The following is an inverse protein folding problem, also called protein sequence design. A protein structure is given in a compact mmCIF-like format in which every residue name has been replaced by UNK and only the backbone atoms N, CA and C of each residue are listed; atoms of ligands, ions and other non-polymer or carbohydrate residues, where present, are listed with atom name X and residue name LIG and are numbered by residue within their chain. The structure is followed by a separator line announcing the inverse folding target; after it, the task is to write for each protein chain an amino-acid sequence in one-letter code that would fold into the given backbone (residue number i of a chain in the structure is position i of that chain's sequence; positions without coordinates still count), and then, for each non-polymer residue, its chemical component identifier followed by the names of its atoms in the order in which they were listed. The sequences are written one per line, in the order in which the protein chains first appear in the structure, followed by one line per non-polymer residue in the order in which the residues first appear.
data_IF_145631805470
#
_entry.id   IF_145631805470
#
_cell.length_a   1.000
_cell.length_b   1.000
_cell.length_c   1.000
_cell.angle_alpha   90.00
_cell.angle_beta   90.00
_cell.angle_gamma   90.00
#
_symmetry.space_group_name_H-M   'P 1'
#
loop_
_entity.id
_entity.type
_entity.pdbx_description
1 polymer ?
#
# COMPACT_ATOMS: atom_id res chain seq x y z
N UNK A 1 2.89 53.62 18.25
CA UNK A 1 4.51 54.31 17.67
C UNK A 1 4.42 54.47 16.24
N UNK A 2 4.40 55.40 15.50
CA UNK A 2 4.35 55.33 13.75
C UNK A 2 5.93 55.77 13.58
N UNK A 3 6.11 55.17 12.45
CA UNK A 3 7.09 55.77 11.57
C UNK A 3 6.76 55.84 10.24
N UNK A 4 6.32 56.46 9.28
CA UNK A 4 7.02 57.65 8.62
C UNK A 4 8.49 57.23 8.26
N UNK A 5 8.85 57.00 6.53
CA UNK A 5 8.72 57.58 5.71
C UNK A 5 9.91 57.74 4.47
N UNK A 6 9.32 57.85 3.18
CA UNK A 6 11.45 58.43 2.38
C UNK A 6 10.58 58.39 1.30
N UNK A 7 10.28 59.09 0.77
CA UNK A 7 10.29 59.68 -0.48
C UNK A 7 11.56 60.06 -1.44
N UNK A 8 11.99 59.56 -2.47
CA UNK A 8 13.36 60.48 -3.26
C UNK A 8 13.03 60.07 -4.74
N UNK A 9 12.97 61.69 -5.28
CA UNK A 9 12.29 62.32 -6.43
C UNK A 9 14.17 62.07 -6.95
N UNK A 10 14.11 61.79 -8.53
CA UNK A 10 15.29 61.83 -9.31
C UNK A 10 15.18 61.46 -11.11
N UNK A 11 14.61 62.64 -11.25
CA UNK A 11 14.47 63.52 -12.80
C UNK A 11 16.10 62.99 -13.34
N UNK A 12 16.18 62.98 -14.74
CA UNK A 12 16.82 62.46 -15.20
C UNK A 12 16.45 62.07 -16.78
N UNK A 13 16.27 62.91 -17.63
CA UNK A 13 16.54 62.49 -19.32
C UNK A 13 17.52 63.10 -20.29
N UNK A 14 17.79 62.53 -20.91
CA UNK A 14 18.35 62.88 -22.25
C UNK A 14 18.20 61.78 -23.54
N UNK A 15 17.34 62.62 -24.41
CA UNK A 15 16.96 61.69 -25.74
C UNK A 15 18.25 61.37 -26.66
N UNK A 16 18.34 60.90 -27.36
CA UNK A 16 18.86 60.21 -28.32
C UNK A 16 18.09 59.19 -29.37
N UNK A 17 18.75 59.39 -30.57
CA UNK A 17 18.52 59.69 -31.77
C UNK A 17 16.96 57.95 -32.75
N UNK A 18 16.04 58.20 -32.94
CA UNK A 18 15.19 57.72 -33.78
C UNK A 18 15.58 56.52 -35.06
N UNK A 19 16.06 55.73 -34.78
CA UNK A 19 16.35 54.46 -36.14
C UNK A 19 15.54 53.28 -35.73
N UNK A 20 14.56 53.89 -36.30
CA UNK A 20 13.89 52.15 -37.64
C UNK A 20 14.33 52.46 -38.95
N UNK A 21 14.14 51.45 -39.50
CA UNK A 21 13.43 49.59 -38.98
C UNK A 21 14.11 48.84 -39.39
N UNK A 22 14.69 47.51 -39.33
CA UNK A 22 14.43 45.96 -39.67
C UNK A 22 14.42 45.30 -39.18
N UNK A 23 13.04 44.26 -39.59
CA UNK A 23 12.74 43.51 -39.41
C UNK A 23 13.15 42.18 -39.46
N UNK A 24 14.06 41.49 -38.08
CA UNK A 24 14.23 39.95 -38.40
C UNK A 24 14.29 39.43 -36.96
N UNK A 25 13.93 38.47 -37.20
CA UNK A 25 13.24 37.39 -35.16
C UNK A 25 12.41 38.09 -34.14
N UNK A 26 11.48 38.42 -34.57
CA UNK A 26 10.57 39.16 -33.50
C UNK A 26 10.68 37.58 -32.15
N UNK A 27 12.15 37.85 -31.12
CA UNK A 27 12.06 37.23 -29.80
C UNK A 27 11.12 38.18 -29.09
N UNK A 28 9.52 37.88 -28.95
CA UNK A 28 8.86 38.13 -27.85
C UNK A 28 9.51 38.53 -26.71
N UNK A 29 9.67 39.43 -26.05
CA UNK A 29 9.90 39.47 -24.52
C UNK A 29 8.92 38.54 -24.00
N UNK A 30 9.58 37.20 -23.75
CA UNK A 30 8.79 36.85 -22.67
C UNK A 30 7.94 37.35 -21.24
N UNK A 31 7.28 37.71 -21.14
CA UNK A 31 6.33 38.69 -20.57
C UNK A 31 6.42 37.47 -19.60
N UNK A 32 6.84 37.47 -18.16
CA UNK A 32 7.15 37.41 -16.92
C UNK A 32 5.94 37.93 -16.12
N UNK A 33 4.47 37.64 -16.44
CA UNK A 33 3.24 37.79 -16.42
C UNK A 33 4.09 37.29 -14.74
N UNK A 34 3.12 37.62 -13.49
CA UNK A 34 2.74 36.66 -12.24
C UNK A 34 2.46 34.75 -12.53
N UNK A 35 3.48 34.39 -12.64
CA UNK A 35 2.93 33.14 -13.05
C UNK A 35 1.73 32.42 -12.25
N UNK A 36 0.48 32.80 -13.18
CA UNK A 36 -0.92 31.91 -12.25
C UNK A 36 -0.33 30.64 -11.81
N UNK A 37 -0.24 30.44 -10.71
CA UNK A 37 -0.18 29.26 -9.88
C UNK A 37 -0.74 27.99 -10.59
N UNK A 38 0.10 27.47 -11.46
CA UNK A 38 -0.65 26.58 -12.22
C UNK A 38 -1.57 26.07 -11.20
N UNK A 39 -2.78 25.97 -11.38
CA UNK A 39 -3.71 25.09 -10.32
C UNK A 39 -3.41 23.49 -10.75
N UNK A 40 -2.82 23.08 -10.10
CA UNK A 40 -2.56 21.64 -10.03
C UNK A 40 -3.94 21.46 -9.01
N UNK A 41 -4.77 21.80 -9.13
CA UNK A 41 -6.55 21.56 -8.70
C UNK A 41 -7.13 21.30 -10.29
N UNK A 42 -7.47 19.38 -9.78
CA UNK A 42 -7.98 18.87 -10.72
C UNK A 42 -8.36 17.27 -10.72
N UNK A 43 -6.87 16.52 -10.14
CA UNK A 43 -7.00 15.43 -10.07
C UNK A 43 -7.80 14.80 -9.10
N UNK A 44 -7.69 15.33 -7.78
CA UNK A 44 -8.56 14.94 -6.80
C UNK A 44 -10.34 14.28 -6.70
N UNK A 45 -10.50 14.16 -7.85
CA UNK A 45 -12.06 14.28 -7.85
C UNK A 45 -12.73 12.57 -8.11
N UNK A 46 -11.41 11.66 -8.27
CA UNK A 46 -11.97 10.39 -7.91
C UNK A 46 -11.64 9.32 -7.16
N UNK A 47 -11.17 9.90 -5.86
CA UNK A 47 -11.17 8.80 -4.96
C UNK A 47 -12.34 8.72 -3.90
N UNK A 48 -13.35 9.73 -3.86
CA UNK A 48 -14.50 9.22 -3.36
C UNK A 48 -15.75 8.30 -3.62
N UNK A 49 -15.44 7.74 -4.67
CA UNK A 49 -16.36 6.16 -5.32
C UNK A 49 -15.85 4.78 -4.75
N UNK A 50 -14.50 4.63 -4.40
CA UNK A 50 -14.13 3.17 -4.28
C UNK A 50 -13.96 2.90 -3.20
N UNK A 51 -14.26 1.40 -3.38
CA UNK A 51 -15.00 0.63 -2.12
C UNK A 51 -13.42 0.53 -0.81
N UNK A 52 -12.55 1.01 -0.88
CA UNK A 52 -11.19 1.14 -0.19
C UNK A 52 -11.79 2.75 0.52
N UNK A 53 -11.68 3.48 -0.20
CA UNK A 53 -12.52 4.91 0.19
C UNK A 53 -13.01 4.73 1.29
N UNK A 54 -14.82 3.93 0.88
CA UNK A 54 -15.33 3.89 2.11
C UNK A 54 -15.18 2.90 2.92
N UNK A 55 -13.82 1.91 3.03
CA UNK A 55 -13.96 1.29 4.23
C UNK A 55 -12.89 2.07 5.10
N UNK A 56 -11.94 3.02 4.21
CA UNK A 56 -11.18 4.02 4.74
C UNK A 56 -11.59 4.90 5.38
N UNK A 57 -13.09 5.93 4.83
CA UNK A 57 -13.90 6.56 5.73
C UNK A 57 -14.37 6.03 7.21
N UNK A 58 -14.16 5.07 7.35
CA UNK A 58 -14.75 4.18 9.11
C UNK A 58 -13.91 4.97 9.97
N UNK A 59 -14.99 5.34 10.96
CA UNK A 59 -14.31 6.23 12.27
C UNK A 59 -13.19 5.21 12.49
N UNK A 60 -11.90 6.03 13.19
CA UNK A 60 -10.69 5.39 13.68
C UNK A 60 -10.85 4.58 14.67
N UNK A 61 -11.55 4.23 15.40
CA UNK A 61 -11.67 2.96 16.57
C UNK A 61 -12.04 2.04 15.66
N UNK A 62 -13.32 2.26 14.76
CA UNK A 62 -13.26 0.46 13.87
C UNK A 62 -12.38 0.18 13.14
N UNK A 63 -11.60 1.07 12.39
CA UNK A 63 -10.68 0.29 11.60
C UNK A 63 -9.34 -0.13 11.98
N UNK A 64 -9.15 0.49 13.12
CA UNK A 64 -8.25 0.30 14.51
C UNK A 64 -8.92 -1.16 15.01
N UNK A 65 -10.17 -1.46 15.06
CA UNK A 65 -10.63 -2.93 15.53
C UNK A 65 -10.77 -3.88 14.36
N UNK A 66 -10.85 -3.60 13.40
CA UNK A 66 -10.60 -4.20 11.79
C UNK A 66 -9.02 -4.75 12.02
N UNK A 67 -8.14 -4.11 12.32
CA UNK A 67 -6.75 -4.42 12.19
C UNK A 67 -6.31 -5.40 13.27
N UNK A 68 -6.83 -4.69 14.70
CA UNK A 68 -6.65 -6.12 15.89
C UNK A 68 -7.63 -7.27 15.60
N UNK A 69 -8.37 -7.38 14.99
CA UNK A 69 -9.11 -8.21 14.65
C UNK A 69 -8.62 -9.35 13.80
N UNK A 70 -8.14 -8.99 12.22
CA UNK A 70 -6.96 -9.49 11.35
C UNK A 70 -5.58 -10.00 12.24
N UNK A 71 -5.15 -9.12 13.54
CA UNK A 71 -4.28 -9.98 14.50
C UNK A 71 -4.58 -10.97 14.96
N UNK A 72 -5.79 -10.48 15.36
CA UNK A 72 -5.99 -11.60 16.78
C UNK A 72 -6.38 -13.06 15.64
N UNK A 73 -7.03 -13.07 14.58
CA UNK A 73 -6.97 -14.03 13.95
C UNK A 73 -5.57 -15.02 13.66
N UNK A 74 -4.52 -13.85 12.93
CA UNK A 74 -3.36 -14.25 12.53
C UNK A 74 -2.32 -15.49 14.00
N UNK A 75 -3.09 -14.60 15.36
CA UNK A 75 -2.97 -15.10 16.39
C UNK A 75 -2.96 -16.80 16.77
N UNK A 76 -4.52 -16.87 16.74
CA UNK A 76 -5.54 -17.72 16.66
C UNK A 76 -4.67 -18.82 16.10
N UNK A 77 -5.31 -18.25 14.47
CA UNK A 77 -4.24 -19.86 13.46
C UNK A 77 -3.56 -20.22 13.84
N UNK A 78 -2.11 -18.93 13.90
CA UNK A 78 -0.74 -19.94 14.79
C UNK A 78 -1.00 -20.32 15.59
N UNK A 79 -1.77 -20.22 16.73
CA UNK A 79 -1.80 -21.12 18.17
C UNK A 79 -2.35 -22.35 17.82
N UNK A 80 -3.29 -22.50 16.44
CA UNK A 80 -4.33 -24.20 16.23
C UNK A 80 -3.81 -24.68 15.09
N UNK A 81 -2.77 -24.41 14.68
CA UNK A 81 -1.67 -24.86 13.34
C UNK A 81 -1.12 -25.63 14.29
N UNK A 82 -1.53 -27.44 14.44
CA UNK A 82 -0.86 -28.37 15.11
C UNK A 82 -1.85 -29.78 15.39
N UNK A 83 -2.86 -29.18 15.65
CA UNK A 83 -4.09 -29.52 15.09
C UNK A 83 -4.80 -30.55 14.12
N UNK A 84 -3.32 -30.89 13.19
CA UNK A 84 -3.61 -30.65 11.35
C UNK A 84 -4.93 -32.42 11.54
N UNK A 85 -4.55 -32.94 12.41
CA UNK A 85 -5.34 -34.47 12.46
C UNK A 85 -6.79 -34.15 12.67
N UNK A 86 -6.75 -32.99 13.40
CA UNK A 86 -8.00 -32.89 13.31
C UNK A 86 -8.86 -32.16 12.21
N UNK A 87 -8.08 -31.66 11.33
CA UNK A 87 -8.21 -30.87 10.36
C UNK A 87 -8.13 -31.61 9.09
N UNK A 88 -8.22 -33.16 9.14
CA UNK A 88 -7.72 -34.09 8.08
C UNK A 88 -8.87 -33.62 7.02
N UNK A 89 -10.01 -33.33 7.07
CA UNK A 89 -11.15 -33.23 5.50
C UNK A 89 -10.65 -32.42 4.75
N UNK A 90 -9.94 -31.46 5.15
CA UNK A 90 -9.54 -30.54 3.87
C UNK A 90 -8.27 -31.00 3.52
N UNK A 91 -7.62 -30.99 2.06
CA UNK A 91 -6.53 -30.78 1.52
C UNK A 91 -5.67 -30.11 2.31
N UNK A 92 -4.58 -30.16 2.22
CA UNK A 92 -2.95 -29.81 2.99
C UNK A 92 -2.83 -28.75 2.24
N UNK A 93 -2.94 -28.58 0.72
CA UNK A 93 -2.89 -27.06 0.11
C UNK A 93 -4.27 -26.16 0.40
N UNK A 94 -5.61 -26.75 0.80
CA UNK A 94 -5.80 -25.69 1.30
C UNK A 94 -5.67 -24.98 2.89
N UNK A 95 -5.03 -26.00 3.30
CA UNK A 95 -4.73 -25.65 5.02
C UNK A 95 -4.09 -24.78 4.73
N UNK A 96 -2.65 -24.57 4.06
CA UNK A 96 -1.72 -23.57 3.21
C UNK A 96 -2.26 -22.57 2.88
N UNK A 97 -2.94 -22.30 1.77
CA UNK A 97 -3.73 -21.73 1.56
C UNK A 97 -4.42 -20.19 2.26
N UNK A 98 -4.99 -20.76 3.41
CA UNK A 98 -5.75 -20.14 4.38
C UNK A 98 -4.23 -18.98 4.72
N UNK A 99 -2.86 -19.09 5.19
CA UNK A 99 -2.13 -18.07 5.33
C UNK A 99 -2.26 -17.21 4.71
N UNK A 100 -2.18 -16.98 3.42
CA UNK A 100 -1.99 -15.79 2.37
C UNK A 100 -2.81 -14.93 2.44
N UNK A 101 -4.36 -15.35 2.21
CA UNK A 101 -5.81 -14.17 3.11
C UNK A 101 -5.91 -13.64 4.29
N UNK A 102 -5.10 -14.61 5.00
CA UNK A 102 -4.91 -14.23 6.62
C UNK A 102 -3.87 -13.04 6.58
N UNK A 103 -3.21 -12.87 6.02
CA UNK A 103 -1.93 -11.82 5.73
C UNK A 103 -1.76 -10.98 5.16
N UNK A 104 -2.63 -11.03 3.97
CA UNK A 104 -3.46 -9.90 3.14
C UNK A 104 -4.30 -9.20 4.16
N UNK A 105 -5.25 -9.72 4.85
CA UNK A 105 -6.14 -8.97 5.78
C UNK A 105 -5.44 -8.20 6.74
N UNK A 106 -4.62 -8.89 7.36
CA UNK A 106 -3.42 -7.91 8.03
C UNK A 106 -2.68 -6.95 7.33
N UNK A 107 -2.26 -6.65 6.02
CA UNK A 107 -2.00 -5.66 5.28
C UNK A 107 -3.12 -5.34 4.95
N UNK A 108 -4.42 -5.20 4.60
CA UNK A 108 -5.31 -4.18 4.25
C UNK A 108 -5.94 -3.61 5.96
N UNK A 109 -5.69 -4.12 7.05
CA UNK A 109 -5.95 -3.67 8.32
C UNK A 109 -4.61 -2.35 8.87
N UNK A 110 -3.41 -2.35 8.49
CA UNK A 110 -2.71 -1.34 7.86
C UNK A 110 -2.58 -0.36 7.19
N UNK A 111 -3.14 -0.84 5.74
CA UNK A 111 -3.56 0.40 5.01
C UNK A 111 -4.60 1.51 5.24
N UNK A 112 -5.69 0.66 5.79
CA UNK A 112 -7.10 1.31 6.60
C UNK A 112 -6.62 2.04 7.59
N UNK A 113 -5.28 1.91 8.51
CA UNK A 113 -4.89 2.86 9.64
C UNK A 113 -4.70 4.26 8.83
N UNK A 114 -3.90 3.77 7.79
CA UNK A 114 -3.48 5.39 6.94
C UNK A 114 -4.47 6.14 6.39
N UNK A 115 -5.73 5.48 6.39
CA UNK A 115 -6.69 6.56 5.66
C UNK A 115 -7.03 6.50 3.72
N UNK A 116 -7.53 6.98 3.49
CA UNK A 116 -8.10 6.28 1.87
C UNK A 116 -7.30 6.57 1.14
N UNK A 117 -5.82 7.61 0.91
CA UNK A 117 -4.81 7.73 0.86
C UNK A 117 -3.83 6.77 0.31
N UNK A 118 -3.73 5.43 1.94
CA UNK A 118 -2.96 4.39 1.94
C UNK A 118 -2.35 3.77 0.95
N UNK A 119 -3.47 2.89 0.22
CA UNK A 119 -3.12 2.61 -1.08
C UNK A 119 -2.26 2.23 -1.92
N UNK A 120 -2.59 4.06 -2.16
CA UNK A 120 -1.45 5.17 -2.95
C UNK A 120 -0.40 5.23 -2.96
N UNK A 121 -0.14 5.55 -1.77
CA UNK A 121 1.34 5.66 -1.18
C UNK A 121 2.31 4.78 -0.89
N UNK A 122 3.27 5.09 -2.05
CA UNK A 122 4.42 3.71 -1.56
C UNK A 122 5.01 3.17 -0.84
N UNK A 123 5.22 4.57 -0.24
CA UNK A 123 5.62 3.90 1.61
C UNK A 123 4.73 3.81 2.38
N UNK A 124 3.48 3.71 2.20
CA UNK A 124 2.77 3.11 3.25
C UNK A 124 2.33 1.46 2.79
N UNK A 125 2.39 1.01 1.22
CA UNK A 125 2.72 -0.26 0.85
C UNK A 125 3.60 -0.94 1.34
N UNK A 126 5.14 -0.02 1.45
CA UNK A 126 6.67 -0.69 1.68
C UNK A 126 6.05 -1.39 3.03
N UNK A 127 6.07 -0.17 4.17
CA UNK A 127 5.89 0.01 5.44
C UNK A 127 4.79 -1.45 5.82
N UNK A 128 3.58 -1.55 5.09
CA UNK A 128 3.07 -3.02 5.49
C UNK A 128 3.54 -4.58 4.83
N UNK A 129 4.32 -4.40 3.76
CA UNK A 129 5.11 -5.40 3.57
C UNK A 129 5.75 -5.57 4.83
N UNK A 130 6.71 -4.97 4.98
CA UNK A 130 7.59 -5.42 6.12
C UNK A 130 7.12 -5.24 7.29
N UNK A 131 6.08 -5.02 8.07
CA UNK A 131 5.24 -5.24 9.14
C UNK A 131 4.66 -6.83 9.00
N UNK A 132 4.08 -7.19 8.00
CA UNK A 132 3.78 -8.67 7.49
C UNK A 132 4.88 -9.44 7.50
N UNK A 133 5.88 -8.85 7.11
CA UNK A 133 6.87 -9.94 6.87
C UNK A 133 7.69 -10.44 8.46
N UNK A 134 7.59 -8.81 9.46
CA UNK A 134 7.81 -9.27 10.75
C UNK A 134 6.99 -9.88 11.58
N UNK A 135 5.85 -9.61 11.09
CA UNK A 135 4.81 -10.63 11.75
C UNK A 135 4.76 -12.45 11.68
N UNK A 136 5.22 -12.21 10.27
CA UNK A 136 5.32 -13.65 9.43
C UNK A 136 6.66 -14.39 10.36
N UNK A 137 7.83 -13.48 10.22
CA UNK A 137 8.66 -13.79 11.15
C UNK A 137 8.24 -14.09 12.65
N UNK A 138 7.69 -13.61 13.26
CA UNK A 138 6.91 -13.70 14.59
C UNK A 138 6.13 -14.62 14.74
N UNK A 139 5.58 -15.42 14.13
CA UNK A 139 4.73 -16.07 13.77
C UNK A 139 5.48 -17.52 13.93
N UNK A 140 6.30 -18.35 12.92
CA UNK A 140 7.18 -18.89 12.26
C UNK A 140 7.95 -18.85 13.77
N UNK A 141 8.71 -18.09 14.44
CA UNK A 141 9.58 -18.01 15.92
C UNK A 141 8.21 -18.68 16.92
N UNK A 142 7.18 -18.36 16.95
CA UNK A 142 6.00 -18.77 18.04
C UNK A 142 5.98 -20.69 17.77
N UNK A 143 5.73 -20.60 16.75
CA UNK A 143 5.35 -22.01 16.37
C UNK A 143 6.49 -22.93 16.54
N UNK A 144 8.03 -22.49 16.83
CA UNK A 144 9.06 -23.86 17.27
C UNK A 144 9.04 -23.89 18.79
N UNK A 145 8.09 -23.07 19.63
CA UNK A 145 7.85 -23.19 21.41
C UNK A 145 6.27 -24.36 21.15
N UNK A 146 5.92 -24.51 20.02
CA UNK A 146 4.33 -25.43 20.13
C UNK A 146 5.43 -26.71 19.81
N UNK A 147 5.07 -27.90 20.73
CA UNK A 147 5.16 -29.10 19.89
C UNK A 147 4.55 -29.50 18.66
N UNK A 148 5.48 -30.24 18.05
CA UNK A 148 4.94 -30.99 17.00
C UNK A 148 4.31 -29.76 15.52
N UNK A 149 5.14 -28.57 16.09
CA UNK A 149 5.54 -27.70 14.62
C UNK A 149 6.79 -27.80 14.58
N UNK A 150 7.02 -27.04 13.42
CA UNK A 150 8.77 -26.41 13.42
C UNK A 150 8.52 -25.09 12.39
N UNK A 151 9.11 -24.33 12.16
CA UNK A 151 9.39 -22.92 11.14
C UNK A 151 9.53 -23.79 9.59
N UNK A 152 8.65 -23.18 9.08
CA UNK A 152 8.61 -23.30 7.39
C UNK A 152 9.05 -21.90 6.53
N UNK A 153 10.16 -21.77 5.72
CA UNK A 153 10.52 -20.55 5.26
C UNK A 153 8.94 -20.77 4.05
N UNK A 154 8.43 -21.83 3.50
CA UNK A 154 6.98 -21.11 2.66
C UNK A 154 5.87 -21.09 2.86
N UNK A 155 5.77 -20.98 4.65
CA UNK A 155 5.20 -20.13 5.17
C UNK A 155 5.06 -19.16 5.42
N UNK A 156 6.03 -18.66 5.76
CA UNK A 156 6.62 -16.62 5.33
C UNK A 156 6.43 -16.15 3.93
N UNK A 157 6.69 -17.20 3.16
CA UNK A 157 6.53 -16.56 1.64
C UNK A 157 4.99 -16.84 1.23
N UNK A 158 4.77 -17.47 2.00
CA UNK A 158 2.74 -17.25 1.44
C UNK A 158 2.27 -16.61 2.18
N UNK A 159 2.47 -16.07 3.85
CA UNK A 159 1.97 -14.54 4.18
C UNK A 159 2.37 -13.17 3.35
N UNK A 160 3.74 -13.25 2.40
CA UNK A 160 4.37 -12.22 2.15
C UNK A 160 3.43 -12.02 0.53
N UNK A 161 3.31 -13.45 0.12
CA UNK A 161 2.69 -13.49 -1.53
C UNK A 161 1.28 -12.92 -1.67
N UNK A 162 0.18 -13.56 0.19
CA UNK A 162 -0.88 -12.99 0.20
C UNK A 162 -1.18 -11.34 0.53
N UNK A 163 -0.17 -11.02 1.33
CA UNK A 163 0.00 -9.33 1.93
C UNK A 163 0.52 -8.47 -0.28
N UNK A 164 1.21 -9.23 -0.76
CA UNK A 164 1.78 -8.52 -1.64
C UNK A 164 0.08 -8.00 -2.53
N UNK A 165 -0.48 -9.03 -2.94
CA UNK A 165 -1.69 -9.63 -3.63
C UNK A 165 -2.92 -8.97 -3.08
N UNK A 166 -3.12 -8.57 -1.63
CA UNK A 166 -4.15 -7.97 -1.37
C UNK A 166 -3.52 -5.86 -1.48
N UNK A 167 -1.77 -5.77 -1.11
CA UNK A 167 -1.84 -4.77 -1.48
C UNK A 167 -2.25 -3.62 -2.65
N UNK A 168 -1.77 -4.99 -3.62
CA UNK A 168 -2.58 -4.71 -5.29
C UNK A 168 -3.61 -4.49 -5.47
N UNK A 169 -4.22 -5.47 -4.81
CA UNK A 169 -5.48 -5.01 -4.93
C UNK A 169 -6.19 -3.85 -4.46
N UNK A 170 -5.99 -3.21 -3.06
CA UNK A 170 -6.07 -2.02 -2.92
C UNK A 170 -5.59 -1.19 -3.41
N UNK A 171 -4.22 -1.36 -3.89
CA UNK A 171 -4.26 0.13 -4.91
C UNK A 171 -4.92 -0.10 -5.69
N UNK A 172 -5.54 -1.29 -6.81
CA UNK A 172 -5.83 -1.36 -7.74
C UNK A 172 -7.03 -0.66 -7.36
N UNK A 173 -8.31 -1.04 -6.39
CA UNK A 173 -9.49 -0.71 -5.98
C UNK A 173 -9.16 0.65 -5.84
N UNK A 174 -8.26 1.51 -5.21
CA UNK A 174 -8.29 2.89 -5.21
C UNK A 174 -8.33 4.00 -5.84
N UNK A 175 -8.00 2.78 -6.97
CA UNK A 175 -8.10 3.57 -8.36
C UNK A 175 -9.44 3.70 -9.35
N UNK A 176 -9.79 2.52 -9.42
CA UNK A 176 -11.44 2.01 -10.53
C UNK A 176 -12.23 1.35 -9.38
N UNK A 177 -13.03 2.10 -9.85
CA UNK A 177 -14.83 1.36 -9.68
C UNK A 177 -14.47 -0.10 -10.11
N UNK A 178 -15.41 -0.63 -8.51
CA UNK A 178 -15.44 -2.26 -8.59
C UNK A 178 -16.80 -2.26 -9.86
N UNK A 179 -16.07 -3.30 -11.00
CA UNK A 179 -17.44 -3.60 -12.16
C UNK A 179 -16.79 -4.83 -12.39
N UNK A 180 -17.86 -5.82 -12.49
CA UNK A 180 -17.76 -7.00 -13.12
C UNK A 180 -16.82 -7.35 -14.05
N UNK A 181 -16.42 -6.64 -15.30
CA UNK A 181 -15.76 -6.51 -16.37
C UNK A 181 -14.63 -6.61 -15.68
N UNK A 182 -14.14 -6.02 -14.52
CA UNK A 182 -12.76 -5.51 -13.88
C UNK A 182 -12.69 -6.39 -12.68
N UNK A 183 -12.49 -7.70 -12.35
CA UNK A 183 -12.21 -8.61 -11.60
C UNK A 183 -11.14 -9.49 -12.07
N UNK A 184 -10.55 -9.06 -13.43
CA UNK A 184 -9.54 -9.84 -13.67
C UNK A 184 -7.94 -10.22 -12.56
N UNK A 185 -7.78 -8.70 -11.78
CA UNK A 185 -6.65 -8.79 -10.78
C UNK A 185 -6.83 -10.01 -9.90
N UNK A 186 -8.41 -9.67 -9.15
CA UNK A 186 -8.52 -10.51 -8.25
C UNK A 186 -8.45 -11.91 -8.49
N UNK A 187 -9.01 -12.46 -9.86
CA UNK A 187 -8.99 -13.69 -10.23
C UNK A 187 -7.63 -14.01 -10.36
N UNK A 188 -6.27 -13.04 -11.08
CA UNK A 188 -5.17 -13.33 -10.92
C UNK A 188 -4.41 -13.61 -9.84
N UNK A 189 -4.73 -12.86 -8.48
CA UNK A 189 -4.49 -12.94 -7.57
C UNK A 189 -4.47 -14.10 -6.49
N UNK A 190 -5.93 -14.82 -6.74
CA UNK A 190 -6.33 -16.06 -6.38
C UNK A 190 -5.80 -17.24 -7.30
N UNK A 191 -5.32 -17.08 -8.60
CA UNK A 191 -4.82 -18.24 -9.38
C UNK A 191 -3.32 -18.23 -8.85
N UNK A 192 -2.61 -16.88 -8.24
CA UNK A 192 -0.90 -17.01 -7.84
C UNK A 192 -0.97 -17.60 -6.78
N UNK A 193 -2.23 -17.18 -5.93
CA UNK A 193 -2.11 -17.76 -4.60
C UNK A 193 -2.26 -19.36 -4.39
N UNK A 194 -2.92 -19.74 -5.43
CA UNK A 194 -3.50 -21.15 -5.47
C UNK A 194 -2.50 -21.86 -6.01
N UNK A 195 -2.09 -21.52 -7.22
CA UNK A 195 -0.69 -21.92 -7.42
C UNK A 195 0.82 -21.99 -6.55
N UNK A 196 0.92 -20.89 -6.25
CA UNK A 196 2.03 -20.91 -5.22
C UNK A 196 1.84 -21.92 -4.17
N UNK A 197 0.47 -22.45 -3.26
CA UNK A 197 -0.26 -23.02 -2.37
C UNK A 197 0.16 -25.00 -2.85
N UNK A 198 -0.49 -25.12 -3.73
CA UNK A 198 0.14 -26.08 -4.32
C UNK A 198 1.63 -26.60 -4.41
N UNK A 199 2.38 -25.59 -4.78
CA UNK A 199 4.03 -25.79 -4.90
C UNK A 199 4.22 -25.98 -3.87
N UNK A 200 3.79 -25.00 -2.43
CA UNK A 200 4.51 -24.85 -1.04
C UNK A 200 4.23 -26.55 -0.52
N UNK A 201 3.21 -26.99 -0.59
CA UNK A 201 2.50 -28.63 0.13
C UNK A 201 3.31 -29.21 -0.68
N UNK A 202 3.87 -29.34 -2.02
CA UNK A 202 4.23 -30.51 -2.64
C UNK A 202 6.08 -30.25 -2.15
N UNK A 203 6.62 -29.11 -2.18
CA UNK A 203 7.91 -29.01 -1.89
C UNK A 203 8.18 -29.28 -0.45
N UNK A 204 9.34 -30.48 -0.27
CA UNK A 204 10.22 -30.25 0.71
C UNK A 204 10.28 -29.29 2.16
N UNK A 205 10.00 -29.40 3.39
CA UNK A 205 9.83 -28.27 4.37
C UNK A 205 11.18 -27.65 4.06
N UNK A 206 11.70 -26.19 4.12
CA UNK A 206 12.65 -25.72 4.39
C UNK A 206 12.80 -25.01 5.72
N UNK A 207 13.71 -25.50 6.46
CA UNK A 207 13.80 -24.67 8.11
C UNK A 207 14.29 -23.33 8.01
N UNK A 208 13.63 -22.47 8.57
CA UNK A 208 13.88 -21.17 8.80
C UNK A 208 15.33 -21.07 9.85
N UNK A 209 16.36 -20.21 9.38
CA UNK A 209 17.70 -20.77 10.67
C UNK A 209 17.47 -19.46 11.60
N UNK A 210 16.33 -20.02 12.50
CA UNK A 210 16.14 -19.17 13.56
C UNK A 210 16.55 -20.18 14.58
N UNK A 211 17.35 -19.30 15.36
CA UNK A 211 17.92 -20.17 17.04
C UNK A 211 17.02 -21.73 17.51
N UNK A 212 17.39 -21.96 17.84
CA UNK A 212 16.25 -23.04 18.76
C UNK A 212 16.02 -22.13 20.00
N UNK A 213 14.73 -22.50 20.81
CA UNK A 213 13.81 -21.85 21.87
C UNK A 213 14.74 -22.05 22.92
#
# INVERSE_FOLDING_TARGET
MPAAGGRRAGTGALAGPAVRPRSAGGVRPRRLGPREPASRGGGGGRVNGSLFARAASLAWPVRLAIFLAAVGLVVLASSLSGQEEALTALPPYLVNLGHGPLYGLLALGLLLLLGPAGPLRTGGRFGAVLLVFLAGLLDEWHQLGLPSRGSDLKDLVTDLLGAVCALLLAAWAARFPVAPARLLPFAAALVILLLWAVVATEAPPVPLPLPAP
#
